data_IF_701910085720
#
_entry.id   IF_701910085720
#
_cell.length_a   1.000
_cell.length_b   1.000
_cell.length_c   1.000
_cell.angle_alpha   90.00
_cell.angle_beta   90.00
_cell.angle_gamma   90.00
#
_symmetry.space_group_name_H-M   'P 1'
#
loop_
_entity.id
_entity.type
_entity.pdbx_description
1 polymer ?
#
# COMPACT_ATOMS: atom_id res chain seq x y z
N UNK A 1 -13.00 -3.07 2.01
CA UNK A 1 -11.98 -3.86 0.41
C UNK A 1 -12.15 -2.79 -0.40
N UNK A 2 -11.00 -2.02 -1.30
CA UNK A 2 -11.19 -0.97 -2.19
C UNK A 2 -12.12 -2.02 -3.75
N UNK A 3 -12.16 -0.94 -4.73
CA UNK A 3 -12.54 -1.23 -5.88
C UNK A 3 -11.89 -2.21 -6.94
N UNK A 4 -10.48 -1.66 -6.65
CA UNK A 4 -9.58 -2.26 -7.32
C UNK A 4 -8.93 -3.32 -7.29
N UNK A 5 -9.10 -4.09 -5.98
CA UNK A 5 -8.86 -5.65 -5.74
C UNK A 5 -9.98 -6.58 -5.22
N UNK A 6 -9.89 -7.39 -5.59
CA UNK A 6 -10.83 -8.80 -5.02
C UNK A 6 -10.26 -9.58 -4.08
N UNK A 7 -11.25 -10.61 -3.61
CA UNK A 7 -11.39 -10.40 -2.25
C UNK A 7 -9.63 -11.80 -2.26
N UNK A 8 -9.67 -12.10 -2.93
CA UNK A 8 -8.22 -13.34 -3.46
C UNK A 8 -6.52 -12.02 -2.84
N UNK A 9 -6.61 -11.25 -3.69
CA UNK A 9 -5.65 -10.07 -3.99
C UNK A 9 -5.61 -9.69 -2.17
N UNK A 10 -6.68 -9.19 -1.85
CA UNK A 10 -7.19 -8.83 -0.36
C UNK A 10 -6.32 -9.63 0.64
N UNK A 11 -6.85 -10.92 0.72
CA UNK A 11 -5.92 -12.11 1.23
C UNK A 11 -4.34 -11.85 1.55
N UNK A 12 -4.26 -11.61 -0.02
CA UNK A 12 -2.37 -11.90 -0.27
C UNK A 12 -1.85 -10.65 0.84
N UNK A 13 -2.48 -9.84 -0.13
CA UNK A 13 -1.69 -8.33 1.16
C UNK A 13 -1.89 -8.59 2.40
N UNK A 14 -2.86 -8.57 3.04
CA UNK A 14 -2.73 -8.82 4.40
C UNK A 14 -1.70 -9.72 5.07
N UNK A 15 -1.88 -10.82 4.47
CA UNK A 15 -0.83 -11.58 5.04
C UNK A 15 0.69 -11.30 5.06
N UNK A 16 0.46 -10.47 3.82
CA UNK A 16 2.07 -10.32 4.20
C UNK A 16 2.43 -8.96 5.27
N UNK A 17 1.78 -8.12 4.95
CA UNK A 17 1.94 -7.16 5.83
C UNK A 17 1.42 -7.30 7.52
N UNK A 18 0.51 -8.50 7.45
CA UNK A 18 0.26 -8.74 8.95
C UNK A 18 1.20 -8.22 9.98
N UNK A 19 2.49 -8.85 9.79
CA UNK A 19 3.82 -8.88 10.96
C UNK A 19 4.20 -7.49 11.30
N UNK A 20 3.82 -6.70 10.71
CA UNK A 20 4.22 -4.77 10.46
C UNK A 20 3.23 -4.18 10.87
N UNK A 21 2.14 -4.61 10.96
CA UNK A 21 0.86 -4.07 11.49
C UNK A 21 0.69 -3.84 12.95
N UNK A 22 1.52 -3.84 13.72
CA UNK A 22 1.74 -3.46 15.12
C UNK A 22 2.62 -2.24 15.42
N UNK A 23 3.12 -1.81 14.33
CA UNK A 23 4.35 -0.67 14.38
C UNK A 23 3.31 0.19 13.13
N UNK A 24 2.93 -0.53 12.33
CA UNK A 24 3.07 0.96 10.90
C UNK A 24 1.36 0.37 10.56
N UNK A 25 0.86 1.75 9.77
CA UNK A 25 -0.35 1.42 9.18
C UNK A 25 -0.21 1.33 7.93
N UNK A 26 -1.15 0.74 7.15
CA UNK A 26 -0.82 0.61 5.60
C UNK A 26 -1.83 1.42 5.09
N UNK A 27 -1.98 1.98 4.29
CA UNK A 27 -3.44 2.75 3.55
C UNK A 27 -3.20 2.48 2.11
N UNK A 28 -4.29 2.12 1.27
CA UNK A 28 -4.38 1.69 -0.08
C UNK A 28 -4.98 3.74 -0.32
N UNK A 29 -4.12 3.85 -1.88
CA UNK A 29 -4.80 4.85 -2.31
C UNK A 29 -4.76 5.22 -3.21
N UNK A 30 -4.78 6.37 -4.36
CA UNK A 30 -4.64 6.14 -6.11
C UNK A 30 -6.27 5.30 -6.72
N UNK A 31 -5.67 5.28 -8.12
CA UNK A 31 -6.29 5.03 -9.19
C UNK A 31 -7.70 3.50 -8.18
N UNK A 32 -6.94 2.69 -7.65
CA UNK A 32 -7.63 1.28 -7.74
C UNK A 32 -8.59 1.65 -6.20
N UNK A 33 -8.36 2.81 -5.42
CA UNK A 33 -9.67 3.31 -4.47
C UNK A 33 -10.32 3.95 -5.13
N UNK A 34 -10.28 4.88 -6.31
CA UNK A 34 -11.17 5.83 -7.02
C UNK A 34 -12.24 5.21 -8.38
N UNK A 35 -11.29 3.86 -8.17
CA UNK A 35 -11.92 2.84 -9.38
C UNK A 35 -12.25 3.90 -10.71
N UNK A 36 -10.76 4.49 -11.42
CA UNK A 36 -10.24 4.76 -12.37
C UNK A 36 -9.18 3.79 -13.27
N UNK A 37 -8.94 3.14 -12.67
CA UNK A 37 -8.08 1.89 -12.82
C UNK A 37 -8.34 0.91 -13.87
N UNK A 38 -7.03 0.48 -14.57
CA UNK A 38 -6.98 -0.42 -15.66
C UNK A 38 -6.71 -1.86 -15.17
N UNK A 39 -6.74 -3.30 -15.53
CA UNK A 39 -6.18 -4.23 -15.13
C UNK A 39 -5.01 -4.37 -15.12
N UNK A 40 -3.51 -3.08 -15.31
CA UNK A 40 -2.33 -3.09 -15.41
C UNK A 40 -1.72 -2.09 -14.38
N UNK A 41 -2.90 -1.30 -14.12
CA UNK A 41 -2.52 -0.08 -13.12
C UNK A 41 -1.97 -0.62 -11.62
N UNK A 42 -0.90 0.09 -11.15
CA UNK A 42 -0.64 -0.19 -9.55
C UNK A 42 -1.29 -0.28 -8.90
N UNK A 43 -1.01 -0.80 -7.25
CA UNK A 43 -1.28 -0.48 -6.92
C UNK A 43 -0.71 0.64 -5.74
N UNK A 44 -1.04 1.70 -5.00
CA UNK A 44 -0.53 2.65 -4.27
C UNK A 44 -0.81 2.27 -2.63
N UNK A 45 0.08 2.03 -1.86
CA UNK A 45 0.18 1.95 -0.17
C UNK A 45 1.09 2.87 0.58
N UNK A 46 0.65 3.86 1.22
CA UNK A 46 1.02 4.69 2.29
C UNK A 46 1.40 3.64 3.26
N UNK A 47 2.43 3.94 3.68
CA UNK A 47 3.00 3.45 5.27
C UNK A 47 2.64 4.44 6.19
N UNK A 48 2.55 4.14 7.22
CA UNK A 48 2.34 5.08 8.13
C UNK A 48 2.75 5.14 9.78
N UNK A 49 3.59 5.10 10.21
CA UNK A 49 4.33 4.71 11.68
C UNK A 49 4.61 5.61 12.62
N UNK A 50 5.03 5.69 13.51
CA UNK A 50 5.45 6.67 14.42
C UNK A 50 7.47 7.12 13.91
N UNK A 51 7.72 6.71 13.24
CA UNK A 51 8.70 7.14 12.20
C UNK A 51 9.05 6.38 10.97
N UNK A 52 9.85 6.75 9.82
CA UNK A 52 9.86 6.34 8.72
C UNK A 52 10.00 4.61 9.18
N UNK A 53 9.58 3.84 8.21
CA UNK A 53 10.11 2.20 8.05
C UNK A 53 11.38 1.99 7.65
N UNK A 54 12.25 1.50 8.53
CA UNK A 54 13.92 1.26 8.18
C UNK A 54 13.51 0.68 6.50
N UNK A 55 14.93 1.00 5.72
CA UNK A 55 14.89 0.55 4.46
C UNK A 55 15.13 -0.75 4.57
N UNK A 56 15.58 -1.68 5.51
CA UNK A 56 15.87 -3.41 5.35
C UNK A 56 14.73 -3.75 5.28
N UNK A 57 13.60 -3.39 6.40
CA UNK A 57 12.17 -3.96 6.17
C UNK A 57 10.88 -3.33 5.10
N UNK A 58 11.62 -2.19 4.76
CA UNK A 58 10.49 -1.90 3.08
C UNK A 58 10.88 -2.86 2.12
N UNK A 59 12.26 -3.01 1.86
CA UNK A 59 12.80 -3.91 0.82
C UNK A 59 12.44 -5.51 1.28
N UNK A 60 12.09 -6.04 2.71
CA UNK A 60 11.68 -7.32 2.73
C UNK A 60 10.11 -7.29 2.09
N UNK A 61 9.77 -6.17 2.68
CA UNK A 61 7.77 -6.38 2.03
C UNK A 61 7.91 -6.40 0.53
N UNK A 62 8.80 -5.22 -0.23
CA UNK A 62 8.67 -5.36 -1.60
C UNK A 62 9.27 -6.61 -1.87
N UNK A 63 10.19 -7.34 -1.80
CA UNK A 63 10.63 -8.86 -2.11
C UNK A 63 9.21 -9.79 -2.17
N UNK A 64 8.64 -9.84 -0.95
CA UNK A 64 7.98 -10.35 -0.67
C UNK A 64 6.41 -10.34 -1.66
N UNK A 65 5.98 -9.11 -1.91
CA UNK A 65 5.38 -8.67 -2.92
C UNK A 65 5.12 -9.67 -4.02
N UNK A 66 6.48 -9.16 -4.62
CA UNK A 66 7.24 -9.47 -6.10
C UNK A 66 7.04 -10.90 -5.98
N UNK A 67 7.61 -11.59 -5.27
CA UNK A 67 7.46 -12.97 -5.22
C UNK A 67 5.94 -14.00 -4.99
N UNK A 68 4.82 -12.73 -4.97
CA UNK A 68 3.12 -12.81 -4.75
C UNK A 68 2.57 -12.90 -5.75
N UNK A 69 1.38 -14.25 -5.55
CA UNK A 69 0.73 -14.21 -7.24
C UNK A 69 -0.28 -12.97 -7.54
N UNK A 70 0.05 -11.52 -7.00
CA UNK A 70 -0.82 -10.35 -7.27
C UNK A 70 -0.65 -9.97 -8.91
N UNK A 71 -1.02 -9.60 -10.03
CA UNK A 71 -1.15 -9.51 -11.16
C UNK A 71 -0.91 -8.15 -11.63
N UNK A 72 -0.40 -7.32 -10.53
CA UNK A 72 -0.23 -5.81 -10.50
C UNK A 72 1.34 -5.45 -9.27
N UNK A 73 1.56 -4.31 -9.65
CA UNK A 73 2.84 -3.68 -9.57
C UNK A 73 2.08 -3.21 -7.86
N UNK A 74 3.08 -3.21 -6.59
CA UNK A 74 3.08 -2.14 -5.45
C UNK A 74 3.75 -1.46 -5.21
N UNK A 75 3.23 -0.10 -5.06
CA UNK A 75 4.23 0.51 -4.67
C UNK A 75 4.15 1.29 -3.32
N UNK A 76 4.82 1.53 -2.72
CA UNK A 76 5.23 1.77 -0.96
C UNK A 76 5.65 3.32 -1.12
N UNK A 77 4.77 3.87 -1.03
CA UNK A 77 5.08 5.47 -0.18
C UNK A 77 5.25 5.90 1.51
N UNK A 78 6.28 5.99 1.87
CA UNK A 78 6.08 6.01 3.39
C UNK A 78 5.62 7.33 3.78
N UNK A 79 5.05 7.74 4.84
CA UNK A 79 4.53 9.21 5.07
C UNK A 79 5.62 10.17 5.14
N UNK A 80 6.58 9.82 6.06
CA UNK A 80 7.88 11.02 5.85
C UNK A 80 8.86 10.86 4.85
N UNK A 81 8.64 10.61 3.93
CA UNK A 81 8.99 11.27 2.41
C UNK A 81 8.10 11.84 1.38
N UNK A 82 6.67 12.03 1.76
CA UNK A 82 6.48 12.94 1.06
C UNK A 82 5.84 14.32 1.85
N UNK A 83 5.90 15.60 1.11
CA UNK A 83 5.42 16.72 1.71
C UNK A 83 4.15 16.58 1.59
N UNK A 84 3.71 17.92 2.56
CA UNK A 84 2.15 18.26 3.22
C UNK A 84 1.43 18.05 2.05
N UNK A 85 1.95 18.60 0.96
CA UNK A 85 1.27 18.93 -0.31
C UNK A 85 0.35 17.72 -1.23
N UNK A 86 1.51 16.65 -0.96
CA UNK A 86 1.21 15.46 -1.73
C UNK A 86 0.20 14.49 -0.86
N UNK A 87 0.66 14.86 0.41
CA UNK A 87 -0.39 13.92 1.39
C UNK A 87 -1.66 14.61 1.69
N UNK A 88 -1.76 16.19 1.38
CA UNK A 88 -3.36 16.71 1.12
C UNK A 88 -4.12 16.44 -0.07
N UNK A 89 -3.12 16.10 -1.16
CA UNK A 89 -4.04 15.45 -2.25
C UNK A 89 -4.76 13.62 -1.97
N UNK A 90 -3.72 13.01 -1.35
CA UNK A 90 -4.25 11.88 -0.89
C UNK A 90 -5.42 11.53 -0.14
N UNK A 91 -5.43 11.80 1.16
CA UNK A 91 -5.42 12.08 2.49
C UNK A 91 -7.38 11.49 2.54
N UNK A 92 -7.51 12.13 1.60
CA UNK A 92 -9.68 11.75 1.78
C UNK A 92 -9.78 10.75 1.24
N UNK A 93 -9.20 10.04 0.17
CA UNK A 93 -9.10 8.62 -0.59
C UNK A 93 -8.61 7.55 0.13
N UNK A 94 -7.62 7.49 1.79
CA UNK A 94 -6.87 6.40 1.84
C UNK A 94 -7.95 5.48 2.60
N UNK A 95 -7.65 4.57 2.24
CA UNK A 95 -8.04 3.09 2.82
C UNK A 95 -7.39 2.24 3.86
N UNK A 96 -7.53 2.63 5.31
CA UNK A 96 -7.27 1.12 5.83
C UNK A 96 -6.92 0.03 5.72
N UNK A 97 -5.25 -0.82 5.09
CA UNK A 97 -5.75 -2.32 4.46
C UNK A 97 -6.14 -3.07 5.99
#
# INVERSE_FOLDING_TARGET
>A
MIKGINATEELIIKKILKPYQQEFKFFYYGSRVKGNFEKASDLDVLIHGKTQMPYSELETIKFLFDKSDLPFIVNFTDYYNIDEKFYNLIKKDLVEV
#
